data_IF_186198772718
#
_entry.id   IF_186198772718
#
_cell.length_a   1.000
_cell.length_b   1.000
_cell.length_c   1.000
_cell.angle_alpha   90.00
_cell.angle_beta   90.00
_cell.angle_gamma   90.00
#
_symmetry.space_group_name_H-M   'P 1'
#
loop_
_entity.id
_entity.type
_entity.pdbx_description
1 polymer ?
#
# COMPACT_ATOMS: atom_id res chain seq x y z
N UNK A 1 30.98 42.48 -17.15
CA UNK A 1 30.00 41.23 -18.38
C UNK A 1 29.46 40.40 -17.80
N UNK A 2 28.14 40.54 -17.32
CA UNK A 2 27.07 40.11 -16.75
C UNK A 2 26.99 39.36 -17.35
N UNK A 3 26.53 37.49 -17.40
CA UNK A 3 26.30 36.76 -18.87
C UNK A 3 24.83 36.50 -17.81
N UNK A 4 24.09 37.34 -18.39
CA UNK A 4 22.22 36.94 -18.53
C UNK A 4 21.89 35.44 -19.39
N UNK A 5 21.79 34.61 -17.98
CA UNK A 5 21.39 33.15 -18.86
C UNK A 5 20.21 33.77 -19.65
N UNK A 6 19.33 33.00 -20.71
CA UNK A 6 17.94 33.77 -21.31
C UNK A 6 16.76 32.50 -21.50
N UNK A 7 16.87 31.43 -20.49
CA UNK A 7 15.86 30.73 -20.38
C UNK A 7 14.75 30.59 -19.58
N UNK A 8 14.50 31.99 -18.67
CA UNK A 8 13.39 32.38 -17.90
C UNK A 8 13.11 33.26 -17.97
N UNK A 9 11.95 33.16 -19.34
CA UNK A 9 10.40 33.81 -19.58
C UNK A 9 9.61 32.92 -18.54
N UNK A 10 9.37 34.45 -17.55
CA UNK A 10 7.76 33.82 -16.65
C UNK A 10 6.50 33.68 -17.91
N UNK A 11 6.40 32.31 -18.00
CA UNK A 11 5.03 32.16 -18.41
C UNK A 11 3.77 32.55 -17.59
N UNK A 12 3.36 33.14 -17.97
CA UNK A 12 1.83 34.17 -17.06
C UNK A 12 1.60 32.58 -17.00
N UNK A 13 1.05 32.42 -15.88
CA UNK A 13 -0.31 31.19 -14.95
C UNK A 13 -1.31 31.66 -15.24
N UNK A 14 -2.43 30.87 -16.27
CA UNK A 14 -3.65 30.99 -16.61
C UNK A 14 -4.57 31.09 -14.89
N UNK A 15 -5.12 32.05 -15.34
CA UNK A 15 -6.15 32.29 -13.84
C UNK A 15 -7.04 30.95 -13.57
N UNK A 16 -6.70 30.40 -12.40
CA UNK A 16 -7.28 28.77 -12.05
C UNK A 16 -8.77 28.67 -12.81
N UNK A 17 -8.46 27.66 -13.31
CA UNK A 17 -10.45 27.32 -13.92
C UNK A 17 -10.74 27.12 -12.33
N UNK A 18 -12.28 27.56 -12.35
CA UNK A 18 -13.47 27.71 -11.23
C UNK A 18 -13.54 26.36 -10.91
N UNK A 19 -13.69 26.05 -9.65
CA UNK A 19 -13.79 24.79 -8.60
C UNK A 19 -15.00 24.04 -9.32
N UNK A 20 -15.92 24.29 -10.82
CA UNK A 20 -16.89 23.54 -11.13
C UNK A 20 -16.21 23.47 -12.67
N UNK A 21 -15.14 23.68 -13.09
CA UNK A 21 -14.63 22.64 -14.40
C UNK A 21 -13.37 21.91 -13.99
N UNK A 22 -13.75 20.97 -12.52
CA UNK A 22 -12.85 20.16 -12.23
C UNK A 22 -14.28 18.70 -12.92
N UNK A 23 -14.38 18.52 -14.27
CA UNK A 23 -15.31 17.16 -14.30
C UNK A 23 -15.02 16.09 -13.88
N UNK A 24 -15.64 15.35 -13.57
CA UNK A 24 -15.12 13.86 -13.33
C UNK A 24 -14.76 13.20 -13.96
N UNK A 25 -13.33 13.07 -14.86
CA UNK A 25 -12.85 12.31 -15.35
C UNK A 25 -13.20 10.81 -15.15
N UNK A 26 -13.57 10.56 -13.49
CA UNK A 26 -14.09 8.55 -13.62
C UNK A 26 -15.07 8.79 -13.69
N UNK A 27 -16.14 9.72 -14.15
CA UNK A 27 -17.45 9.32 -14.22
C UNK A 27 -18.14 7.79 -14.47
N UNK A 28 -17.78 6.96 -15.54
CA UNK A 28 -18.18 5.77 -15.91
C UNK A 28 -16.98 4.90 -15.64
N UNK A 29 -17.06 4.24 -14.76
CA UNK A 29 -15.92 3.01 -14.57
C UNK A 29 -17.12 1.52 -15.40
N UNK A 30 -16.20 0.75 -15.55
CA UNK A 30 -16.63 -0.81 -16.34
C UNK A 30 -17.28 -0.88 -14.74
N UNK A 31 -18.24 -1.75 -15.29
CA UNK A 31 -19.48 -2.30 -14.63
C UNK A 31 -18.53 -3.35 -14.27
N UNK A 32 -18.77 -3.80 -12.95
CA UNK A 32 -18.10 -5.30 -12.31
C UNK A 32 -19.29 -5.98 -13.52
N UNK A 33 -18.62 -7.47 -13.81
CA UNK A 33 -19.50 -8.36 -14.43
C UNK A 33 -19.98 -9.34 -13.34
N UNK A 34 -21.14 -10.22 -14.00
CA UNK A 34 -22.06 -11.02 -12.94
C UNK A 34 -21.16 -12.24 -12.48
N UNK A 35 -20.78 -12.35 -11.13
CA UNK A 35 -20.28 -13.87 -10.78
C UNK A 35 -21.02 -14.25 -9.69
N UNK A 36 -20.41 -15.17 -8.94
CA UNK A 36 -21.03 -15.77 -7.61
C UNK A 36 -19.96 -15.23 -6.67
N UNK A 37 -18.94 -14.30 -6.73
CA UNK A 37 -17.75 -14.65 -5.36
C UNK A 37 -18.86 -13.97 -4.24
N UNK A 38 -18.26 -14.18 -3.40
CA UNK A 38 -19.12 -13.43 -1.74
C UNK A 38 -19.01 -11.87 -1.57
N UNK A 39 -17.99 -11.40 -2.98
CA UNK A 39 -17.64 -10.30 -2.75
C UNK A 39 -17.57 -9.44 -4.31
N UNK A 40 -18.87 -8.91 -4.92
CA UNK A 40 -18.81 -9.23 -6.39
C UNK A 40 -18.84 -7.67 -6.84
N UNK A 41 -18.25 -6.97 -6.23
CA UNK A 41 -17.63 -5.57 -6.57
C UNK A 41 -16.33 -5.60 -6.11
N UNK A 42 -15.37 -6.60 -5.23
CA UNK A 42 -13.81 -6.40 -5.45
C UNK A 42 -13.23 -7.28 -7.00
N UNK A 43 -13.23 -6.20 -8.09
CA UNK A 43 -12.64 -6.02 -9.13
C UNK A 43 -10.88 -6.05 -9.67
N UNK A 44 -10.59 -5.76 -10.48
CA UNK A 44 -9.11 -5.05 -10.86
C UNK A 44 -9.10 -3.56 -10.54
N UNK A 45 -10.49 -2.99 -10.53
CA UNK A 45 -10.63 -1.58 -10.43
C UNK A 45 -11.53 -1.26 -9.18
N UNK A 46 -10.83 -0.88 -8.13
CA UNK A 46 -11.49 -1.09 -6.85
C UNK A 46 -11.19 0.75 -6.25
N UNK A 47 -12.68 1.24 -6.59
CA UNK A 47 -13.25 2.38 -5.84
C UNK A 47 -14.80 2.17 -4.99
N UNK A 48 -14.43 2.81 -3.88
CA UNK A 48 -15.70 3.49 -3.09
C UNK A 48 -15.24 5.06 -2.79
N UNK A 49 -16.33 5.61 -2.85
CA UNK A 49 -16.81 6.95 -1.71
C UNK A 49 -16.49 7.53 -0.64
N UNK A 50 -15.87 5.91 0.13
CA UNK A 50 -15.46 6.44 1.50
C UNK A 50 -14.65 5.00 1.56
N UNK A 51 -13.63 5.10 1.99
CA UNK A 51 -12.60 4.30 1.74
C UNK A 51 -13.09 2.97 3.46
N UNK A 52 -14.02 3.56 4.41
CA UNK A 52 -14.23 2.88 5.43
C UNK A 52 -13.66 3.65 6.89
N UNK A 53 -14.31 3.35 7.89
CA UNK A 53 -14.12 4.38 9.49
C UNK A 53 -13.13 3.38 10.06
N UNK A 54 -12.45 2.48 9.69
CA UNK A 54 -11.56 1.37 10.37
C UNK A 54 -10.02 2.50 10.67
N UNK A 55 -9.69 1.56 12.04
CA UNK A 55 -8.20 2.53 12.80
C UNK A 55 -8.67 3.73 12.93
N UNK A 56 -6.78 4.56 13.16
CA UNK A 56 -7.11 6.30 13.46
C UNK A 56 -7.29 7.05 12.43
N UNK A 57 -7.87 7.08 12.29
CA UNK A 57 -8.06 8.35 10.53
C UNK A 57 -7.31 9.28 11.06
N UNK A 58 -6.93 9.98 12.04
CA UNK A 58 -5.96 11.18 11.96
C UNK A 58 -4.55 10.12 11.62
N UNK A 59 -3.92 9.04 11.46
CA UNK A 59 -2.83 8.40 10.98
C UNK A 59 -2.33 8.91 9.66
N UNK A 60 -1.58 9.23 9.37
CA UNK A 60 -1.26 9.15 7.98
C UNK A 60 -1.00 7.92 7.12
N UNK A 61 -1.44 7.17 5.79
CA UNK A 61 -2.00 6.30 5.98
C UNK A 61 -2.43 5.56 6.04
N UNK A 62 -3.66 6.04 6.96
CA UNK A 62 -4.97 5.31 7.27
C UNK A 62 -5.23 4.54 5.99
N UNK A 63 -5.61 3.17 5.76
CA UNK A 63 -6.29 2.98 3.97
C UNK A 63 -7.59 2.62 4.23
N UNK A 64 -8.34 3.31 5.82
CA UNK A 64 -9.68 2.82 5.41
C UNK A 64 -10.82 1.64 6.17
N UNK A 65 -9.74 0.48 5.36
CA UNK A 65 -10.24 -0.66 5.57
C UNK A 65 -11.51 -1.73 4.97
N UNK A 66 -11.85 -1.30 3.72
CA UNK A 66 -12.51 -1.44 3.35
C UNK A 66 -12.44 -2.92 1.96
N UNK A 67 -10.95 -2.39 1.53
CA UNK A 67 -10.41 -3.49 0.94
C UNK A 67 -9.73 -4.77 1.30
N UNK A 68 -9.16 -4.35 2.79
CA UNK A 68 -8.98 -5.53 3.85
C UNK A 68 -10.06 -6.12 4.24
N UNK A 69 -10.96 -5.56 4.29
CA UNK A 69 -12.40 -6.35 4.65
C UNK A 69 -12.82 -7.50 3.46
N UNK A 70 -13.00 -6.70 2.43
CA UNK A 70 -12.99 -7.32 1.12
C UNK A 70 -12.30 -8.72 0.69
N UNK A 71 -10.95 -8.51 0.92
CA UNK A 71 -9.97 -9.35 0.97
C UNK A 71 -10.31 -10.35 1.38
N UNK A 72 -10.63 -10.08 3.21
CA UNK A 72 -10.66 -11.40 4.00
C UNK A 72 -11.98 -11.74 4.10
N UNK A 73 -12.78 -11.37 3.07
CA UNK A 73 -14.20 -12.19 2.92
C UNK A 73 -13.87 -13.17 1.64
N UNK A 74 -13.42 -12.10 0.64
CA UNK A 74 -13.24 -13.02 -0.55
C UNK A 74 -12.32 -14.42 -0.52
N UNK A 75 -10.81 -14.22 0.50
CA UNK A 75 -10.00 -15.68 0.91
C UNK A 75 -10.90 -16.45 1.74
N UNK A 76 -11.90 -15.90 2.47
CA UNK A 76 -12.04 -17.21 3.72
C UNK A 76 -11.21 -16.93 4.71
N UNK A 77 -10.71 -16.17 4.92
CA UNK A 77 -9.45 -15.86 5.77
C UNK A 77 -9.69 -16.46 7.37
N UNK A 78 -8.75 -17.09 8.06
CA UNK A 78 -9.60 -17.69 9.12
C UNK A 78 -8.33 -17.17 10.46
N UNK A 79 -7.06 -16.87 9.72
CA UNK A 79 -5.70 -16.33 10.76
C UNK A 79 -5.06 -15.53 10.54
N UNK A 80 -5.10 -13.95 11.03
CA UNK A 80 -4.81 -12.79 9.43
C UNK A 80 -3.41 -12.40 10.72
N UNK A 81 -2.15 -12.14 9.90
CA UNK A 81 -0.68 -10.99 10.11
C UNK A 81 -0.97 -10.01 9.52
N UNK A 82 -0.67 -8.83 10.38
CA UNK A 82 -0.44 -7.41 10.38
C UNK A 82 1.11 -6.82 11.22
N UNK A 83 1.68 -7.04 9.84
CA UNK A 83 3.06 -7.12 10.53
C UNK A 83 3.67 -5.36 10.79
N UNK A 84 2.81 -4.52 10.50
CA UNK A 84 3.38 -3.36 10.36
C UNK A 84 1.86 -2.48 10.05
N UNK A 85 0.48 -2.85 11.55
CA UNK A 85 -0.40 -2.49 12.07
C UNK A 85 -0.92 -0.67 11.68
N UNK A 86 0.54 -0.03 11.65
CA UNK A 86 0.10 1.70 11.73
C UNK A 86 -0.96 2.28 12.72
N UNK A 87 -1.98 2.61 11.84
CA UNK A 87 -3.13 2.57 12.59
C UNK A 87 -4.32 2.08 12.77
N UNK A 88 -3.82 0.41 13.53
CA UNK A 88 -4.99 -0.31 13.31
C UNK A 88 -6.25 -1.15 12.83
N UNK A 89 -5.70 -0.59 11.43
CA UNK A 89 -7.04 -0.93 10.48
C UNK A 89 -7.31 -2.13 9.88
N UNK A 90 -5.94 -2.82 10.12
CA UNK A 90 -6.24 -4.12 9.92
C UNK A 90 -6.95 -5.02 11.43
N UNK A 91 -6.82 -4.89 12.24
CA UNK A 91 -7.08 -5.30 13.16
C UNK A 91 -8.44 -5.05 13.62
N UNK A 92 -8.91 -3.59 13.65
CA UNK A 92 -9.87 -3.45 13.53
C UNK A 92 -11.19 -4.26 12.86
N UNK A 93 -10.59 -4.55 11.44
CA UNK A 93 -11.37 -5.07 10.13
C UNK A 93 -11.66 -6.71 10.68
N UNK A 94 -10.73 -7.33 11.44
CA UNK A 94 -10.30 -8.32 12.01
C UNK A 94 -11.34 -8.69 13.04
N UNK A 95 -11.51 -7.64 13.82
CA UNK A 95 -12.58 -7.53 14.83
C UNK A 95 -14.09 -7.67 14.79
N UNK A 96 -14.41 -6.86 13.58
CA UNK A 96 -15.65 -6.93 13.24
C UNK A 96 -15.89 -8.21 12.22
N UNK A 97 -14.78 -9.08 11.70
CA UNK A 97 -15.19 -10.07 11.14
C UNK A 97 -14.99 -11.17 11.98
N UNK A 98 -14.47 -10.95 13.36
CA UNK A 98 -14.60 -12.01 14.18
C UNK A 98 -13.56 -13.16 13.76
N UNK A 99 -12.50 -12.16 13.28
CA UNK A 99 -11.27 -13.30 12.82
C UNK A 99 -9.92 -13.03 13.67
N UNK A 100 -9.25 -13.99 14.30
CA UNK A 100 -7.86 -13.80 15.02
C UNK A 100 -7.13 -13.25 13.88
N UNK A 101 -6.85 -12.21 14.98
CA UNK A 101 -5.52 -11.13 14.00
C UNK A 101 -4.09 -11.03 14.65
N UNK A 102 -2.61 -11.33 14.34
CA UNK A 102 -1.90 -10.78 15.03
C UNK A 102 -1.02 -9.78 14.42
N UNK A 103 -1.55 -8.13 15.06
CA UNK A 103 -1.39 -7.14 15.05
C UNK A 103 -0.08 -6.36 15.87
N UNK A 104 1.07 -6.03 14.97
CA UNK A 104 2.48 -5.79 15.07
C UNK A 104 3.08 -4.75 14.26
N UNK A 105 3.89 -3.85 15.17
CA UNK A 105 4.58 -2.50 14.24
C UNK A 105 5.99 -2.17 15.17
N UNK A 106 6.62 -1.77 14.44
CA UNK A 106 8.04 -1.17 14.60
C UNK A 106 7.80 -0.55 16.22
N UNK A 107 7.00 0.00 16.20
CA UNK A 107 6.78 1.11 17.39
C UNK A 107 6.32 0.21 18.80
N UNK A 108 5.86 -0.73 18.68
CA UNK A 108 5.85 -1.75 19.80
C UNK A 108 7.51 -3.01 19.75
N UNK A 109 8.32 -2.10 19.10
CA UNK A 109 9.58 -3.34 19.14
C UNK A 109 9.46 -4.45 17.81
N UNK A 110 8.72 -4.33 17.39
CA UNK A 110 8.22 -5.95 16.25
C UNK A 110 9.04 -5.05 14.64
N UNK A 111 10.43 -5.67 14.65
CA UNK A 111 11.03 -5.14 13.46
C UNK A 111 10.43 -6.61 11.93
N UNK A 112 9.89 -5.83 11.28
CA UNK A 112 9.37 -7.09 9.77
C UNK A 112 10.50 -7.05 9.63
N UNK A 113 11.74 -6.44 8.95
CA UNK A 113 12.45 -6.62 8.19
C UNK A 113 13.81 -7.37 8.96
N UNK A 114 13.34 -7.71 10.45
CA UNK A 114 14.30 -8.74 11.42
C UNK A 114 13.82 -10.07 11.89
N UNK A 115 14.05 -11.49 11.61
CA UNK A 115 14.19 -12.44 11.20
C UNK A 115 13.42 -13.03 13.14
N UNK A 116 14.66 -12.41 13.97
CA UNK A 116 14.21 -12.65 15.27
C UNK A 116 13.23 -12.39 15.72
N UNK A 117 12.41 -11.13 15.33
CA UNK A 117 10.93 -10.70 15.60
C UNK A 117 9.85 -11.53 15.41
N UNK A 118 10.26 -12.40 14.41
CA UNK A 118 9.13 -13.76 14.30
C UNK A 118 9.10 -14.94 15.33
N UNK A 119 9.75 -14.74 16.31
CA UNK A 119 10.42 -16.16 16.81
C UNK A 119 9.49 -16.06 17.88
N UNK A 120 8.83 -14.97 18.05
CA UNK A 120 8.04 -14.47 19.02
C UNK A 120 6.22 -15.04 18.56
N UNK A 121 6.24 -15.18 17.62
CA UNK A 121 5.07 -15.21 16.91
C UNK A 121 4.17 -16.17 17.37
N UNK A 122 2.64 -16.74 17.08
CA UNK A 122 2.25 -17.97 17.03
C UNK A 122 2.78 -19.14 16.33
N UNK A 123 2.81 -20.61 16.82
CA UNK A 123 3.25 -21.51 16.21
C UNK A 123 2.47 -21.66 15.08
N UNK A 124 1.00 -21.73 14.75
CA UNK A 124 0.27 -21.66 13.67
C UNK A 124 0.62 -20.89 12.41
N UNK A 125 0.99 -21.27 11.55
CA UNK A 125 0.95 -20.42 10.35
C UNK A 125 0.19 -19.59 9.98
N UNK A 126 -0.33 -18.28 9.39
CA UNK A 126 -1.33 -17.32 8.64
C UNK A 126 -1.45 -17.76 7.71
N UNK A 127 -3.12 -17.69 7.17
CA UNK A 127 -3.90 -17.99 6.00
C UNK A 127 -3.66 -16.55 4.84
N UNK A 128 -3.60 -15.91 6.22
CA UNK A 128 -3.84 -14.19 5.43
C UNK A 128 -2.70 -13.54 5.73
N UNK A 129 -1.88 -12.74 4.73
CA UNK A 129 -1.26 -11.35 5.29
C UNK A 129 -1.51 -10.16 4.86
N UNK A 130 -1.71 -9.63 5.67
CA UNK A 130 -1.94 -7.78 5.17
C UNK A 130 -0.78 -6.64 5.68
N UNK A 131 -0.08 -5.99 4.48
CA UNK A 131 0.44 -5.31 4.31
C UNK A 131 0.69 -3.70 3.72
N UNK A 132 0.75 -2.69 4.68
CA UNK A 132 0.71 -1.39 3.49
C UNK A 132 1.69 -0.69 3.93
N UNK A 133 2.89 -1.27 3.68
CA UNK A 133 4.32 -0.56 3.92
C UNK A 133 4.78 1.17 3.87
N UNK A 134 5.36 1.57 4.48
CA UNK A 134 6.01 2.67 3.85
C UNK A 134 6.40 2.86 2.30
N UNK A 135 5.97 4.13 1.61
CA UNK A 135 6.62 3.78 0.53
C UNK A 135 8.47 4.90 0.19
N UNK A 136 8.84 3.84 0.84
CA UNK A 136 9.98 5.07 0.92
C UNK A 136 9.85 5.90 1.80
N UNK A 137 10.95 6.73 1.61
CA UNK A 137 10.89 8.31 2.40
C UNK A 137 9.67 9.37 2.10
N UNK A 138 9.03 8.74 1.05
CA UNK A 138 7.59 9.37 0.85
C UNK A 138 7.07 10.13 2.24
N UNK A 139 6.92 9.53 3.45
CA UNK A 139 6.43 9.36 4.48
C UNK A 139 7.44 9.22 5.62
N UNK A 140 8.03 9.96 6.60
CA UNK A 140 8.92 9.57 7.85
C UNK A 140 7.72 8.91 9.04
N UNK A 141 8.01 7.66 9.28
CA UNK A 141 6.91 7.50 10.77
C UNK A 141 7.43 8.01 11.49
N UNK A 142 8.62 7.02 12.01
CA UNK A 142 9.31 7.21 13.34
C UNK A 142 10.67 7.80 13.42
N UNK A 143 11.43 7.65 14.28
CA UNK A 143 12.99 8.31 14.34
C UNK A 143 13.89 6.87 14.65
N UNK A 144 12.90 5.93 14.66
CA UNK A 144 13.89 4.14 14.72
C UNK A 144 14.29 4.10 13.33
N UNK A 145 16.21 3.93 13.33
CA UNK A 145 16.50 3.36 12.20
C UNK A 145 16.21 1.96 11.48
N UNK A 146 15.61 1.49 12.59
CA UNK A 146 15.45 0.24 11.87
C UNK A 146 13.45 0.42 10.91
N UNK A 147 12.92 1.20 10.96
CA UNK A 147 12.38 1.88 10.21
C UNK A 147 12.09 2.04 8.97
N UNK A 148 11.46 1.39 7.87
CA UNK A 148 11.58 1.04 6.77
C UNK A 148 11.71 2.50 6.11
N UNK A 149 10.74 3.10 6.56
CA UNK A 149 10.72 4.78 5.91
C UNK A 149 11.80 6.08 6.22
N UNK A 150 12.63 5.48 7.14
CA UNK A 150 13.76 5.98 7.16
C UNK A 150 14.97 5.74 6.48
N UNK A 151 14.50 4.71 5.92
CA UNK A 151 16.05 4.44 4.93
C UNK A 151 16.53 5.15 4.15
N UNK A 152 18.44 5.24 4.21
CA UNK A 152 18.76 6.66 3.64
C UNK A 152 18.86 6.46 2.10
N UNK A 153 18.74 5.29 1.83
CA UNK A 153 18.94 4.97 0.32
C UNK A 153 17.96 4.39 -0.32
N UNK A 154 17.73 3.95 -1.52
CA UNK A 154 16.56 3.51 -2.34
C UNK A 154 17.20 1.44 -1.98
N UNK A 155 18.29 1.62 -2.07
CA UNK A 155 18.83 0.08 -1.95
C UNK A 155 18.70 -0.35 -0.40
N UNK A 156 19.20 0.35 0.45
CA UNK A 156 19.02 -0.12 1.66
C UNK A 156 17.05 -0.32 2.35
N UNK A 157 16.45 0.48 1.84
CA UNK A 157 14.76 0.08 1.65
C UNK A 157 14.97 -0.95 1.39
N UNK A 158 14.92 -0.97 -0.23
CA UNK A 158 14.75 -2.18 -0.48
C UNK A 158 15.27 -3.56 -0.27
N UNK A 159 16.62 -3.50 0.21
CA UNK A 159 17.31 -4.88 1.13
C UNK A 159 16.45 -5.09 2.19
N UNK A 160 16.10 -4.66 3.38
CA UNK A 160 15.40 -4.42 4.16
C UNK A 160 13.85 -4.93 3.95
N UNK A 161 13.02 -4.04 2.54
CA UNK A 161 11.82 -4.49 2.44
C UNK A 161 11.85 -6.12 1.65
N UNK A 162 12.90 -6.62 1.13
CA UNK A 162 13.44 -7.77 0.84
C UNK A 162 13.20 -8.97 1.95
N UNK A 163 13.66 -8.53 3.05
CA UNK A 163 14.09 -8.68 3.99
C UNK A 163 12.29 -9.19 4.83
N UNK A 164 11.57 -8.24 5.20
CA UNK A 164 10.30 -8.40 5.39
C UNK A 164 9.60 -9.05 4.90
N UNK A 165 9.38 -9.57 3.19
CA UNK A 165 8.46 -9.98 2.70
C UNK A 165 9.09 -11.67 2.96
N UNK A 166 10.46 -11.76 3.02
CA UNK A 166 10.75 -12.97 2.83
C UNK A 166 10.55 -13.44 4.48
N UNK A 167 10.05 -12.53 5.87
CA UNK A 167 10.08 -13.36 6.90
C UNK A 167 8.52 -13.65 6.79
N UNK A 168 7.63 -12.61 6.11
CA UNK A 168 6.14 -12.94 5.78
C UNK A 168 5.64 -14.12 5.08
N UNK A 169 6.67 -14.71 4.15
CA UNK A 169 6.70 -15.42 3.33
C UNK A 169 6.83 -17.07 4.00
N UNK A 170 7.88 -16.88 4.87
CA UNK A 170 8.05 -18.15 5.89
C UNK A 170 6.75 -18.32 7.48
N UNK A 171 6.46 -17.09 7.59
CA UNK A 171 5.02 -17.86 8.44
C UNK A 171 3.78 -17.93 7.65
N UNK A 172 3.96 -17.84 6.45
CA UNK A 172 2.76 -17.91 5.27
C UNK A 172 2.25 -18.94 5.17
N UNK A 173 0.96 -19.82 5.84
CA UNK A 173 0.84 -21.16 5.53
C UNK A 173 0.56 -21.35 3.69
N UNK A 174 0.65 -22.32 3.24
CA UNK A 174 0.53 -23.25 1.77
C UNK A 174 -0.50 -23.07 1.65
N UNK A 175 -0.57 -22.07 -0.08
CA UNK A 175 -1.71 -22.17 -0.02
C UNK A 175 -2.40 -20.51 0.37
N UNK A 176 -1.74 -19.93 1.47
CA UNK A 176 -1.95 -18.66 2.21
C UNK A 176 -1.88 -17.51 1.28
N UNK A 177 -2.18 -16.70 1.39
CA UNK A 177 -2.59 -15.31 0.80
C UNK A 177 -1.53 -13.96 1.42
N UNK A 178 -1.30 -13.27 0.60
CA UNK A 178 -0.22 -11.72 1.24
C UNK A 178 -0.55 -11.07 0.62
N UNK A 179 -1.36 -10.23 0.53
CA UNK A 179 -1.58 -8.73 0.47
C UNK A 179 -0.83 -7.78 0.80
N UNK A 180 -0.31 -6.80 -0.32
CA UNK A 180 0.43 -6.05 -0.07
C UNK A 180 0.11 -4.67 -0.82
N UNK A 181 -0.40 -3.52 0.00
CA UNK A 181 -0.75 -2.55 -0.55
C UNK A 181 0.15 -1.78 -0.76
N UNK A 182 0.69 -1.07 -2.13
CA UNK A 182 1.90 -0.18 -2.46
C UNK A 182 1.03 0.73 -3.53
N UNK A 183 1.99 1.62 -3.17
CA UNK A 183 1.91 3.37 -4.21
C UNK A 183 3.73 3.20 -4.87
N UNK A 184 3.59 3.94 -6.17
CA UNK A 184 4.60 4.50 -6.74
C UNK A 184 5.07 5.74 -6.16
N UNK A 185 6.18 6.09 -6.15
CA UNK A 185 7.06 7.28 -5.35
C UNK A 185 7.55 7.75 -6.06
N UNK A 186 7.67 9.46 -6.37
CA UNK A 186 8.31 10.06 -7.19
C UNK A 186 9.43 10.77 -5.94
N UNK A 187 10.34 10.39 -6.24
CA UNK A 187 11.49 11.11 -4.90
C UNK A 187 12.31 12.37 -5.74
N UNK A 188 12.82 13.23 -5.37
CA UNK A 188 13.57 14.44 -5.53
C UNK A 188 14.73 14.66 -6.15
N UNK A 189 15.36 13.03 -5.51
CA UNK A 189 16.79 12.67 -5.97
C UNK A 189 16.79 11.65 -6.56
N UNK A 190 16.21 10.71 -6.46
CA UNK A 190 15.90 9.06 -6.72
C UNK A 190 15.28 9.05 -8.51
N UNK A 191 14.34 10.18 -8.40
CA UNK A 191 13.20 10.55 -9.30
C UNK A 191 12.01 9.41 -9.32
N UNK A 192 11.28 9.06 -10.38
CA UNK A 192 10.75 7.91 -10.35
C UNK A 192 10.81 6.58 -9.66
N UNK A 193 10.03 5.87 -8.79
CA UNK A 193 10.45 4.81 -8.39
C UNK A 193 9.18 3.79 -8.04
N UNK A 194 9.43 2.84 -9.33
CA UNK A 194 8.20 1.77 -9.38
C UNK A 194 8.15 0.50 -8.06
N UNK A 195 7.68 1.32 -6.88
CA UNK A 195 7.78 0.25 -5.97
C UNK A 195 7.39 -0.67 -5.77
N UNK A 196 6.03 -1.04 -6.66
CA UNK A 196 4.99 -1.82 -7.01
C UNK A 196 5.77 -2.55 -8.08
N UNK A 197 7.00 -2.42 -9.19
CA UNK A 197 7.31 -3.14 -10.19
C UNK A 197 8.60 -3.67 -8.58
N UNK A 198 9.09 -3.33 -8.02
CA UNK A 198 10.29 -3.78 -7.17
C UNK A 198 9.51 -5.01 -5.56
N UNK A 199 8.12 -4.29 -5.58
CA UNK A 199 7.72 -5.87 -4.50
C UNK A 199 7.31 -7.11 -5.37
N UNK A 200 7.01 -6.96 -6.50
CA UNK A 200 6.43 -7.97 -7.89
C UNK A 200 8.14 -8.79 -7.36
N UNK A 201 8.86 -8.29 -7.73
CA UNK A 201 10.42 -8.73 -7.90
C UNK A 201 10.61 -9.39 -6.49
N UNK A 202 10.70 -8.66 -5.45
CA UNK A 202 11.02 -9.41 -4.02
C UNK A 202 9.96 -10.46 -3.77
N UNK A 203 8.85 -10.35 -4.04
CA UNK A 203 8.14 -11.32 -3.72
C UNK A 203 8.15 -12.74 -4.78
N UNK A 204 8.74 -12.50 -6.13
CA UNK A 204 8.47 -13.76 -6.78
C UNK A 204 10.15 -14.52 -6.20
N UNK A 205 10.93 -13.69 -5.71
CA UNK A 205 12.28 -14.35 -5.38
C UNK A 205 12.06 -15.07 -4.07
N UNK A 206 11.29 -14.47 -2.98
CA UNK A 206 11.03 -14.90 -1.92
C UNK A 206 10.22 -16.24 -2.15
N UNK A 207 9.83 -16.78 -3.75
CA UNK A 207 8.97 -17.84 -3.81
C UNK A 207 8.04 -17.93 -3.70
N UNK A 208 6.64 -16.78 -3.86
CA UNK A 208 5.81 -16.25 -3.98
C UNK A 208 4.92 -16.49 -5.07
N UNK A 209 3.87 -16.40 -5.64
CA UNK A 209 3.77 -16.32 -6.87
C UNK A 209 1.97 -15.41 -6.96
N UNK A 210 2.00 -14.78 -7.98
CA UNK A 210 1.38 -13.69 -7.91
C UNK A 210 -0.43 -14.64 -8.10
N UNK A 211 -1.36 -14.13 -7.36
CA UNK A 211 -2.54 -15.52 -7.18
C UNK A 211 -3.45 -14.70 -8.19
N UNK A 212 -3.32 -12.93 -8.41
CA UNK A 212 -4.30 -12.79 -9.21
C UNK A 212 -3.95 -11.22 -9.73
N UNK A 213 -4.56 -10.73 -10.97
CA UNK A 213 -4.35 -9.32 -11.37
C UNK A 213 -4.46 -8.27 -10.07
N UNK A 214 -3.41 -7.13 -10.62
CA UNK A 214 -3.39 -6.15 -9.55
C UNK A 214 -5.01 -5.74 -9.27
N UNK A 215 -5.30 -4.88 -8.30
CA UNK A 215 -6.40 -4.43 -8.06
C UNK A 215 -5.56 -2.97 -7.66
N UNK A 216 -6.39 -1.88 -8.75
CA UNK A 216 -6.13 -0.49 -8.40
C UNK A 216 -6.98 0.39 -7.90
N UNK A 217 -6.18 0.71 -6.64
CA UNK A 217 -7.51 1.45 -5.70
C UNK A 217 -6.87 2.92 -5.50
N UNK A 218 -8.09 3.58 -6.12
CA UNK A 218 -8.05 4.92 -6.27
C UNK A 218 -9.49 5.74 -5.50
N UNK A 219 -9.44 6.80 -5.32
CA UNK A 219 -10.54 7.75 -4.82
C UNK A 219 -10.57 7.47 -3.01
N UNK A 220 -9.47 7.26 -2.66
CA UNK A 220 -9.49 7.18 -1.13
C UNK A 220 -8.68 8.37 -0.73
N UNK A 221 -8.47 9.44 -1.32
CA UNK A 221 -7.74 10.57 -0.52
C UNK A 221 -8.23 12.08 -0.79
N UNK A 222 -8.37 12.73 0.14
CA UNK A 222 -8.55 14.31 -0.02
C UNK A 222 -7.29 14.64 -0.37
N UNK A 223 -6.28 14.45 -0.05
CA UNK A 223 -4.75 14.31 -0.12
C UNK A 223 -3.88 15.16 -1.32
N UNK A 224 -4.58 14.22 -2.31
CA UNK A 224 -3.89 14.23 -3.90
C UNK A 224 -4.69 15.50 -4.64
N UNK A 225 -5.83 15.50 -4.31
CA UNK A 225 -7.00 16.81 -4.75
C UNK A 225 -6.62 18.04 -4.42
N UNK A 226 -5.88 17.94 -3.05
CA UNK A 226 -5.19 19.50 -2.75
C UNK A 226 -4.18 19.67 -3.17
N UNK A 227 -3.10 19.18 -3.55
CA UNK A 227 -1.52 19.51 -4.25
C UNK A 227 -1.68 20.09 -5.76
N UNK A 228 -0.88 20.82 -5.79
CA UNK A 228 -0.85 21.78 -6.99
C UNK A 228 0.74 20.86 -7.46
N UNK A 229 0.94 20.42 -8.78
CA UNK A 229 1.40 19.70 -9.33
C UNK A 229 2.04 20.62 -10.20
N UNK A 230 3.44 20.28 -10.53
CA UNK A 230 4.14 21.09 -12.16
C UNK A 230 3.53 20.48 -13.51
N UNK A 231 3.06 21.27 -14.29
CA UNK A 231 2.87 20.87 -16.01
C UNK A 231 3.66 19.79 -16.48
N UNK A 232 4.93 19.43 -15.66
CA UNK A 232 5.66 18.24 -16.63
C UNK A 232 5.14 16.54 -15.85
N UNK A 233 4.67 16.76 -14.77
CA UNK A 233 4.19 15.92 -13.74
C UNK A 233 2.81 15.23 -14.01
N UNK A 234 3.04 13.87 -14.20
CA UNK A 234 1.85 13.11 -14.21
C UNK A 234 1.50 12.71 -12.88
N UNK A 235 0.62 12.94 -12.12
CA UNK A 235 -0.27 12.51 -10.88
C UNK A 235 -0.31 11.33 -10.64
N UNK A 236 -0.07 10.71 -10.17
CA UNK A 236 -0.41 8.89 -9.34
C UNK A 236 -1.61 9.39 -8.32
N UNK A 237 -2.96 8.73 -8.77
CA UNK A 237 -4.01 8.99 -7.81
C UNK A 237 -4.71 7.41 -7.69
N UNK A 238 -4.07 6.47 -7.59
CA UNK A 238 -4.13 5.03 -7.32
C UNK A 238 -2.87 4.93 -6.31
N UNK A 239 -3.08 3.77 -5.61
CA UNK A 239 -2.27 2.36 -5.15
C UNK A 239 -2.58 1.54 -5.72
N UNK A 240 -1.59 0.45 -5.61
CA UNK A 240 -2.04 -1.25 -6.03
C UNK A 240 -2.02 -2.07 -4.95
N UNK A 241 -2.86 -3.34 -5.18
CA UNK A 241 -2.94 -3.82 -4.02
C UNK A 241 -2.80 -4.99 -4.73
N UNK A 242 -1.79 -5.50 -4.28
CA UNK A 242 -1.09 -7.20 -5.27
C UNK A 242 -1.02 -8.30 -3.95
N UNK A 243 -1.71 -9.23 -4.76
CA UNK A 243 -1.93 -10.04 -3.51
C UNK A 243 -1.26 -11.77 -4.32
N UNK A 244 -0.11 -12.48 -3.44
CA UNK A 244 0.68 -12.72 -3.48
C UNK A 244 -0.06 -14.39 -2.67
N UNK A 245 0.49 -15.76 -3.27
CA UNK A 245 0.42 -16.48 -2.83
C UNK A 245 1.64 -17.49 -2.42
N UNK A 246 2.00 -18.35 -1.50
CA UNK A 246 2.81 -19.55 -1.59
C UNK A 246 2.53 -20.56 -2.13
N UNK A 247 3.23 -21.11 -2.98
CA UNK A 247 2.89 -22.53 -3.69
C UNK A 247 2.94 -23.62 -1.93
N UNK A 248 1.82 -24.68 -2.99
CA UNK A 248 1.68 -25.73 -1.75
C UNK A 248 2.69 -26.58 -2.05
#
# INVERSE_FOLDING_TARGET
>A
MQNVNPFFTAQQVSPAQSPQARERVYARLPLAPRNASPVPHLTSLYHFHRAGDYGDRSYPGNCGGKLIRDLLVFFHAQNVFDPMTGSGTCADVCRELVIPCQSQDIRHGFDAADADSFRNLPDAPFDFIWAHPPYWRQKIYTQDARDLSAAPTLAAFLERYAAFIRNCAGVLAEGGKFAILMGDYCDREAGFVSLTHHTKQIAFAAGLRQHCTDIIRFSHGASSSRKVYRSSFIPGLHDVCMVFEKAR
#
